data_IF_594315121896
#
_entry.id   IF_594315121896
#
_cell.length_a   1.000
_cell.length_b   1.000
_cell.length_c   1.000
_cell.angle_alpha   90.00
_cell.angle_beta   90.00
_cell.angle_gamma   90.00
#
_symmetry.space_group_name_H-M   'P 1'
#
loop_
_entity.id
_entity.type
_entity.pdbx_description
1 polymer ?
#
# COMPACT_ATOMS: atom_id res chain seq x y z
N UNK A 1 15.39 0.97 20.48
CA UNK A 1 14.31 0.36 21.07
C UNK A 1 13.05 1.08 20.36
N UNK A 2 11.96 -0.11 19.90
CA UNK A 2 10.59 0.44 19.50
C UNK A 2 9.94 0.78 21.01
N UNK A 3 8.69 1.98 19.99
CA UNK A 3 8.00 2.63 21.18
C UNK A 3 7.24 1.69 21.95
N UNK A 4 7.08 0.68 21.54
CA UNK A 4 6.42 -0.29 22.44
C UNK A 4 7.62 -1.03 23.59
N UNK A 5 8.66 -1.22 23.16
CA UNK A 5 10.14 -2.13 24.17
C UNK A 5 10.44 -0.87 25.48
N UNK A 6 10.21 0.40 24.92
CA UNK A 6 10.49 1.45 26.06
C UNK A 6 9.54 1.41 27.00
N UNK A 7 9.89 0.98 28.42
CA UNK A 7 9.29 0.97 29.83
C UNK A 7 8.52 2.42 29.72
N UNK A 8 7.41 2.63 29.57
CA UNK A 8 6.65 3.73 30.09
C UNK A 8 7.04 4.59 31.39
N UNK A 9 7.09 3.91 32.61
CA UNK A 9 7.92 4.31 32.99
C UNK A 9 9.36 3.84 34.09
N UNK A 10 10.60 4.62 34.26
CA UNK A 10 11.54 4.64 34.82
C UNK A 10 11.57 4.52 36.45
N UNK A 11 12.05 3.67 37.37
CA UNK A 11 12.05 4.44 38.90
C UNK A 11 13.58 3.72 39.22
N UNK A 12 14.47 4.92 39.66
CA UNK A 12 15.41 4.90 40.34
C UNK A 12 15.37 3.79 41.59
N UNK A 13 16.25 3.20 41.97
CA UNK A 13 16.09 2.47 42.95
C UNK A 13 17.36 2.12 43.55
N UNK A 14 17.76 2.15 44.97
CA UNK A 14 18.58 2.46 45.80
C UNK A 14 19.56 0.56 45.42
N UNK A 15 18.39 0.07 45.89
CA UNK A 15 19.07 -1.38 45.73
C UNK A 15 17.63 -2.40 45.33
N UNK A 16 17.91 -3.20 44.44
CA UNK A 16 17.35 -4.28 43.70
C UNK A 16 17.25 -5.39 44.65
N UNK A 17 15.44 -6.16 45.53
CA UNK A 17 15.76 -6.68 46.13
C UNK A 17 16.32 -8.16 45.69
N UNK A 18 17.33 -8.91 45.80
CA UNK A 18 17.43 -10.08 45.71
C UNK A 18 17.28 -11.55 46.20
N UNK A 19 16.93 -12.62 46.44
CA UNK A 19 16.64 -13.88 47.10
C UNK A 19 18.82 -13.82 46.94
N UNK A 20 18.22 -15.17 48.62
CA UNK A 20 19.98 -15.95 48.45
C UNK A 20 20.58 -16.07 47.49
N UNK A 21 19.66 -16.74 46.42
CA UNK A 21 20.26 -17.48 45.05
C UNK A 21 20.62 -16.46 43.92
N UNK A 22 20.51 -15.09 44.19
CA UNK A 22 21.40 -13.93 43.80
C UNK A 22 20.23 -13.82 42.63
N UNK A 23 18.98 -14.17 42.22
CA UNK A 23 18.12 -14.02 41.17
C UNK A 23 17.00 -12.73 41.95
N UNK A 24 16.54 -11.58 41.01
CA UNK A 24 15.32 -10.96 41.25
C UNK A 24 14.27 -11.29 42.82
N UNK A 25 14.03 -10.84 43.90
CA UNK A 25 12.83 -11.12 44.59
C UNK A 25 11.52 -10.18 43.70
N UNK A 26 11.39 -11.30 43.00
CA UNK A 26 10.10 -10.51 42.17
C UNK A 26 8.52 -10.08 43.23
N UNK A 27 8.50 -11.36 44.23
CA UNK A 27 7.46 -10.81 45.20
C UNK A 27 7.58 -9.56 46.21
N UNK A 28 8.47 -9.49 46.80
CA UNK A 28 9.27 -8.05 46.86
C UNK A 28 9.24 -7.39 46.56
N UNK A 29 9.49 -6.83 45.30
CA UNK A 29 9.97 -6.13 44.00
C UNK A 29 8.30 -5.22 43.75
N UNK A 30 7.04 -6.12 43.94
CA UNK A 30 6.41 -6.76 43.10
C UNK A 30 5.54 -5.36 44.46
N UNK A 31 5.05 -6.08 45.89
CA UNK A 31 4.69 -5.24 47.21
C UNK A 31 4.83 -4.04 47.25
N UNK A 32 6.34 -3.64 46.64
CA UNK A 32 7.11 -1.96 46.77
C UNK A 32 6.69 -1.20 45.83
N UNK A 33 6.36 -2.04 44.29
CA UNK A 33 5.41 -0.91 43.24
C UNK A 33 4.10 -1.13 43.84
N UNK A 34 3.25 -2.01 44.19
CA UNK A 34 1.92 -1.92 45.02
C UNK A 34 1.21 -0.70 45.86
N UNK A 35 2.57 -0.63 46.65
CA UNK A 35 2.61 0.06 48.07
C UNK A 35 2.82 2.02 48.29
N UNK A 36 3.77 1.70 46.46
CA UNK A 36 4.36 3.34 46.48
C UNK A 36 2.94 4.34 46.03
N UNK A 37 3.70 5.23 46.90
CA UNK A 37 2.82 6.40 47.06
C UNK A 37 3.10 7.20 46.05
N UNK A 38 2.15 8.50 46.14
CA UNK A 38 1.50 9.23 44.84
C UNK A 38 2.46 10.43 44.98
N UNK A 39 3.34 10.59 45.56
CA UNK A 39 4.89 11.50 45.42
C UNK A 39 5.95 11.03 44.82
N UNK A 40 6.38 9.84 45.14
CA UNK A 40 7.46 8.88 44.23
C UNK A 40 7.30 8.84 42.81
N UNK A 41 5.66 8.21 42.42
CA UNK A 41 4.90 8.01 41.34
C UNK A 41 5.66 9.23 40.26
N UNK A 42 5.77 10.82 40.58
CA UNK A 42 5.97 11.98 40.24
C UNK A 42 7.70 12.25 39.92
N UNK A 43 8.31 11.12 40.64
CA UNK A 43 10.14 11.25 40.33
C UNK A 43 10.66 10.00 39.53
N UNK A 44 9.32 9.32 38.75
CA UNK A 44 9.76 8.70 37.51
C UNK A 44 10.78 9.58 36.35
N UNK A 45 11.30 8.94 35.73
CA UNK A 45 12.52 9.40 34.45
C UNK A 45 11.45 9.04 33.60
N UNK A 46 10.66 9.73 32.94
CA UNK A 46 9.77 9.56 31.80
C UNK A 46 11.25 9.90 30.89
N UNK A 47 11.45 8.83 29.75
CA UNK A 47 12.49 9.07 29.20
C UNK A 47 12.31 10.34 27.78
N UNK A 48 13.38 11.27 27.46
CA UNK A 48 13.18 12.52 26.81
C UNK A 48 11.91 12.47 25.82
N UNK A 49 10.90 13.75 26.88
CA UNK A 49 9.88 14.00 25.89
C UNK A 49 10.57 15.31 25.49
N UNK A 50 10.86 15.24 24.27
CA UNK A 50 11.22 16.39 23.34
C UNK A 50 9.47 16.98 22.97
N UNK A 51 9.64 18.10 24.41
CA UNK A 51 8.14 18.95 24.13
C UNK A 51 7.01 18.28 23.17
N UNK A 52 6.37 17.10 23.41
CA UNK A 52 5.11 17.11 22.84
C UNK A 52 4.39 18.41 23.35
N UNK A 53 3.79 19.07 22.52
CA UNK A 53 2.96 20.06 22.55
C UNK A 53 1.80 19.55 23.39
N UNK A 54 1.80 20.20 24.56
CA UNK A 54 0.86 19.61 25.64
C UNK A 54 -0.50 19.72 24.92
N UNK A 55 -1.38 18.57 25.32
CA UNK A 55 -2.71 18.27 24.18
C UNK A 55 -3.28 19.63 24.81
N UNK A 56 -3.28 20.51 25.79
CA UNK A 56 -4.09 21.71 25.43
C UNK A 56 -3.42 22.67 24.69
N UNK A 57 -2.37 22.47 24.19
CA UNK A 57 -1.58 23.44 22.60
C UNK A 57 -2.43 23.29 21.19
N UNK A 58 -2.45 22.05 21.20
CA UNK A 58 -2.76 21.12 20.01
C UNK A 58 -3.71 22.05 19.41
N UNK A 59 -3.56 22.02 18.01
CA UNK A 59 -4.39 23.18 17.17
C UNK A 59 -5.46 21.76 16.55
N UNK A 60 -7.19 22.06 16.28
CA UNK A 60 -7.83 21.24 15.60
C UNK A 60 -7.76 20.70 14.87
N UNK A 61 -7.17 20.88 13.73
CA UNK A 61 -6.11 20.45 12.52
C UNK A 61 -5.21 19.28 13.10
N UNK A 62 -4.47 20.24 14.07
CA UNK A 62 -3.01 18.64 14.52
C UNK A 62 -3.94 17.96 15.57
N UNK A 63 -5.22 17.66 16.22
CA UNK A 63 -5.98 16.80 16.75
C UNK A 63 -6.53 15.35 15.65
N UNK A 64 -6.77 16.32 14.26
CA UNK A 64 -7.67 15.45 13.15
C UNK A 64 -6.39 14.49 12.78
N UNK A 65 -5.53 15.75 12.27
CA UNK A 65 -4.01 14.72 11.72
C UNK A 65 -3.29 13.76 12.20
N UNK A 66 -3.67 13.72 14.20
CA UNK A 66 -2.94 12.60 14.76
C UNK A 66 -4.24 11.53 14.49
N UNK A 67 -5.10 11.81 14.36
CA UNK A 67 -6.11 10.39 14.73
C UNK A 67 -6.12 9.69 12.89
N UNK A 68 -5.79 11.04 11.96
CA UNK A 68 -5.61 10.00 10.77
C UNK A 68 -4.28 9.07 10.83
N UNK A 69 -3.57 9.87 11.73
CA UNK A 69 -2.16 8.70 11.63
C UNK A 69 -2.69 7.99 12.36
N UNK A 70 -2.93 8.02 13.84
CA UNK A 70 -3.20 6.98 14.30
C UNK A 70 -3.91 5.43 13.97
N UNK A 71 -5.21 5.93 12.86
CA UNK A 71 -5.84 4.62 11.96
C UNK A 71 -4.65 4.20 11.16
N UNK A 72 -4.28 4.76 10.63
CA UNK A 72 -2.99 4.27 9.71
C UNK A 72 -2.04 3.87 9.78
N UNK A 73 -1.34 3.99 10.92
CA UNK A 73 -0.17 3.71 11.66
C UNK A 73 -0.98 2.36 12.39
N UNK A 74 -1.79 2.23 12.83
CA UNK A 74 -2.17 1.61 13.73
C UNK A 74 -1.68 1.90 14.83
N UNK A 75 -1.30 3.16 15.50
CA UNK A 75 -0.94 3.47 16.60
C UNK A 75 -1.91 4.11 17.80
N UNK A 76 -2.09 3.46 19.30
CA UNK A 76 -3.10 4.43 19.98
C UNK A 76 -2.94 5.74 19.69
N UNK A 77 -4.39 6.49 19.64
CA UNK A 77 -4.16 8.13 19.41
C UNK A 77 -3.87 8.68 20.05
N UNK A 78 -3.80 8.40 21.98
CA UNK A 78 -2.59 8.84 22.97
C UNK A 78 -1.93 8.81 23.33
N UNK A 79 -1.27 7.80 22.53
CA UNK A 79 0.63 7.50 22.43
C UNK A 79 1.19 8.11 21.24
N UNK A 80 0.11 8.73 20.11
CA UNK A 80 0.97 8.98 18.85
C UNK A 80 2.26 10.04 18.98
N UNK A 81 3.08 10.30 18.81
CA UNK A 81 4.22 11.78 18.59
C UNK A 81 3.38 12.35 17.38
N UNK A 82 3.60 13.78 17.85
CA UNK A 82 3.02 14.98 16.98
C UNK A 82 4.57 16.10 16.11
N UNK A 83 5.71 14.71 16.72
CA UNK A 83 6.98 15.61 16.62
C UNK A 83 7.90 14.57 15.89
N UNK A 84 7.00 13.66 15.22
CA UNK A 84 7.61 12.51 14.40
C UNK A 84 7.54 12.61 12.80
N UNK A 85 8.52 12.02 12.10
CA UNK A 85 7.77 12.32 10.41
C UNK A 85 7.12 10.31 10.53
N UNK A 86 6.21 10.26 9.09
CA UNK A 86 5.75 9.28 8.95
C UNK A 86 6.58 7.98 8.92
N UNK A 87 7.40 8.59 7.96
CA UNK A 87 9.00 7.17 7.75
C UNK A 87 9.29 7.24 8.85
N UNK A 88 9.90 8.16 10.14
CA UNK A 88 10.60 7.34 11.64
C UNK A 88 9.31 6.62 12.57
N UNK A 89 8.44 6.56 12.04
CA UNK A 89 7.66 5.71 12.85
C UNK A 89 6.65 4.55 12.12
N UNK A 90 7.62 4.51 11.38
CA UNK A 90 7.79 3.19 10.22
C UNK A 90 6.28 2.98 9.06
N UNK A 91 5.84 4.42 8.80
CA UNK A 91 4.95 4.71 7.74
C UNK A 91 5.78 4.39 6.36
N UNK A 92 5.07 3.73 5.21
CA UNK A 92 5.70 4.39 3.93
C UNK A 92 5.02 4.92 2.59
N UNK A 93 5.33 4.74 1.94
CA UNK A 93 3.96 5.54 0.51
C UNK A 93 3.02 5.61 0.57
N UNK A 94 2.38 4.08 0.50
CA UNK A 94 1.21 3.63 0.77
C UNK A 94 0.24 4.44 1.75
N UNK A 95 0.42 4.01 3.12
CA UNK A 95 0.67 4.79 4.23
C UNK A 95 0.54 6.32 4.13
N UNK A 96 1.59 6.90 3.39
CA UNK A 96 1.24 8.33 2.86
C UNK A 96 -0.28 8.47 2.40
N UNK A 97 0.04 7.35 1.02
CA UNK A 97 -1.32 8.16 0.08
C UNK A 97 -2.56 7.29 1.23
N UNK A 98 -2.48 6.79 2.15
CA UNK A 98 -3.62 6.71 2.91
C UNK A 98 -4.33 7.30 3.39
N UNK A 99 -3.19 8.51 4.12
CA UNK A 99 -3.45 9.93 4.51
C UNK A 99 -3.90 10.87 4.40
N UNK A 100 -3.16 10.78 2.76
CA UNK A 100 -3.86 11.76 1.58
C UNK A 100 -5.23 11.67 1.42
N UNK A 101 -5.63 10.52 1.26
CA UNK A 101 -7.10 10.14 0.74
C UNK A 101 -7.78 10.47 1.87
N UNK A 102 -7.58 10.24 2.99
CA UNK A 102 -8.65 10.57 4.30
C UNK A 102 -8.18 12.07 4.57
N UNK A 103 -7.00 12.42 4.79
CA UNK A 103 -7.04 14.13 4.95
C UNK A 103 -7.95 15.04 3.86
N UNK A 104 -8.08 14.83 2.66
CA UNK A 104 -9.25 15.24 1.89
C UNK A 104 -10.42 15.12 2.34
N UNK A 105 -11.22 13.70 3.07
CA UNK A 105 -12.42 13.84 3.45
C UNK A 105 -12.75 14.89 4.63
N UNK A 106 -11.45 15.15 4.84
CA UNK A 106 -11.72 16.65 6.44
C UNK A 106 -10.86 17.72 5.32
N UNK A 107 -11.17 17.93 4.18
CA UNK A 107 -10.81 19.04 3.72
C UNK A 107 -9.15 19.32 3.81
N UNK A 108 -8.59 18.81 4.11
CA UNK A 108 -6.99 19.12 4.27
C UNK A 108 -6.25 19.08 2.83
N UNK A 109 -6.08 19.82 2.17
CA UNK A 109 -4.70 19.64 1.14
C UNK A 109 -3.79 19.63 1.16
N UNK A 110 -3.42 17.94 1.61
CA UNK A 110 -1.80 17.42 1.63
C UNK A 110 -2.15 16.74 0.13
N UNK A 111 -1.05 17.28 -0.04
CA UNK A 111 0.05 15.95 -1.08
C UNK A 111 0.78 15.14 -0.84
N UNK A 112 0.76 13.41 -1.28
CA UNK A 112 1.91 12.30 -0.89
C UNK A 112 3.23 12.98 -0.59
N UNK A 113 3.43 13.75 -1.25
CA UNK A 113 4.97 14.42 -1.18
C UNK A 113 5.37 15.53 0.05
N UNK A 114 4.14 16.20 0.25
CA UNK A 114 4.32 16.87 1.50
C UNK A 114 4.59 16.05 2.58
N UNK A 115 3.31 14.84 2.50
CA UNK A 115 3.56 14.22 4.09
C UNK A 115 4.86 13.28 4.13
N UNK A 116 5.17 12.50 2.73
CA UNK A 116 6.77 11.85 2.69
C UNK A 116 7.76 13.02 3.47
N UNK A 117 7.71 13.95 3.24
CA UNK A 117 9.07 14.97 3.30
C UNK A 117 9.11 15.79 4.70
N UNK A 118 7.75 15.78 5.51
CA UNK A 118 7.23 16.28 6.80
C UNK A 118 7.94 15.54 7.99
N UNK A 119 8.46 16.47 9.15
CA UNK A 119 9.44 15.66 10.24
C UNK A 119 8.25 15.62 11.20
N UNK A 120 7.34 16.49 11.32
CA UNK A 120 6.29 16.21 11.93
C UNK A 120 4.60 16.02 11.48
N UNK A 121 3.62 15.63 12.36
CA UNK A 121 2.06 16.55 12.26
C UNK A 121 1.96 17.51 12.45
N UNK A 122 2.80 18.12 13.59
CA UNK A 122 2.92 19.80 13.90
C UNK A 122 3.45 20.49 12.55
N UNK A 123 4.28 20.17 11.91
CA UNK A 123 4.96 20.90 10.60
C UNK A 123 3.75 20.81 9.03
N UNK A 124 2.84 19.57 9.50
CA UNK A 124 1.41 19.33 8.37
C UNK A 124 1.04 19.87 8.95
N UNK A 125 -0.14 20.13 10.15
CA UNK A 125 -0.53 21.27 10.68
C UNK A 125 -0.40 22.99 10.17
N UNK A 126 1.13 23.08 10.14
CA UNK A 126 1.27 24.76 9.64
C UNK A 126 1.10 24.96 8.17
N UNK A 127 1.31 23.95 7.38
CA UNK A 127 1.40 23.89 6.11
C UNK A 127 -0.35 23.95 5.48
N UNK A 128 -1.63 23.72 6.87
CA UNK A 128 -2.55 23.78 6.86
C UNK A 128 -3.49 24.60 7.09
N UNK A 129 -2.57 25.65 7.02
CA UNK A 129 -2.98 27.18 7.75
C UNK A 129 -3.69 27.95 5.98
N UNK A 130 -4.98 28.08 6.07
CA UNK A 130 -5.81 29.33 5.52
C UNK A 130 -5.28 29.76 4.57
N UNK A 131 -5.47 28.15 3.25
CA UNK A 131 -6.26 28.88 2.18
C UNK A 131 -7.72 28.91 2.40
N UNK A 132 -8.01 30.25 2.51
CA UNK A 132 -9.02 30.82 2.74
C UNK A 132 -10.08 30.93 1.52
N UNK A 133 -10.91 29.90 1.92
CA UNK A 133 -12.09 29.58 0.21
C UNK A 133 -11.70 29.67 -0.86
N UNK A 134 -10.87 29.88 -1.58
CA UNK A 134 -10.72 30.47 -2.86
C UNK A 134 -9.51 29.39 -3.36
N UNK A 135 -9.41 27.63 -3.31
CA UNK A 135 -9.37 26.99 -3.75
C UNK A 135 -10.67 26.03 -4.14
N UNK A 136 -11.83 26.68 -3.95
CA UNK A 136 -13.24 26.56 -4.20
C UNK A 136 -13.32 26.66 -5.86
N UNK A 137 -12.25 27.21 -6.03
CA UNK A 137 -12.67 27.52 -7.76
C UNK A 137 -11.36 26.52 -8.69
N UNK A 138 -11.24 24.90 -8.41
CA UNK A 138 -9.88 24.85 -9.08
C UNK A 138 -10.55 23.62 -8.60
N UNK A 139 -11.09 22.62 -8.26
CA UNK A 139 -11.66 21.54 -8.57
C UNK A 139 -11.15 21.36 -10.19
N UNK A 140 -9.48 20.93 -10.68
CA UNK A 140 -9.40 20.44 -11.59
C UNK A 140 -10.41 19.56 -12.50
N UNK A 141 -11.10 20.20 -13.35
CA UNK A 141 -12.42 19.91 -13.67
C UNK A 141 -12.18 18.87 -14.64
N UNK A 142 -11.11 17.93 -14.30
CA UNK A 142 -10.45 16.87 -15.40
C UNK A 142 -11.83 16.76 -16.23
N UNK A 143 -11.81 17.25 -17.58
CA UNK A 143 -12.68 17.14 -18.52
C UNK A 143 -12.96 15.31 -18.80
N UNK A 144 -14.35 15.09 -19.12
CA UNK A 144 -14.94 14.12 -19.30
C UNK A 144 -14.31 13.29 -19.92
N UNK A 145 -14.42 12.13 -19.31
CA UNK A 145 -13.73 10.59 -20.21
C UNK A 145 -14.00 10.57 -21.40
N UNK A 146 -13.52 10.97 -22.99
CA UNK A 146 -13.72 10.60 -23.98
C UNK A 146 -14.36 9.21 -24.11
N UNK A 147 -15.46 8.76 -24.81
CA UNK A 147 -16.28 7.59 -25.21
C UNK A 147 -15.58 6.99 -25.80
N UNK A 148 -14.13 7.28 -26.54
CA UNK A 148 -13.09 6.62 -27.25
C UNK A 148 -12.54 5.35 -26.97
N UNK A 149 -12.16 4.47 -27.12
CA UNK A 149 -10.85 3.19 -27.43
C UNK A 149 -9.78 3.94 -27.26
N UNK A 150 -8.68 4.00 -26.64
CA UNK A 150 -7.45 4.24 -25.87
C UNK A 150 -6.17 3.32 -25.90
N UNK A 151 -5.32 3.65 -25.98
CA UNK A 151 -4.36 2.15 -25.76
C UNK A 151 -4.06 1.98 -24.59
N UNK A 152 -2.93 0.77 -23.96
CA UNK A 152 -2.82 0.27 -22.66
C UNK A 152 -2.03 0.92 -22.08
N UNK A 153 -1.72 0.89 -21.13
CA UNK A 153 -0.66 1.84 -20.21
C UNK A 153 0.31 0.88 -20.21
N UNK A 154 2.06 0.78 -19.85
CA UNK A 154 3.39 0.25 -20.01
C UNK A 154 3.23 -1.40 -19.56
N UNK A 155 2.85 -0.98 -18.19
CA UNK A 155 1.88 -2.24 -17.40
C UNK A 155 1.13 -3.12 -18.13
N UNK A 156 -0.31 -2.72 -18.58
CA UNK A 156 -1.15 -3.79 -19.27
C UNK A 156 -0.53 -3.81 -20.46
N UNK A 157 0.15 -3.45 -20.98
CA UNK A 157 0.88 -3.82 -22.26
C UNK A 157 1.67 -5.04 -21.96
N UNK A 158 2.60 -5.21 -20.87
CA UNK A 158 3.40 -5.98 -20.62
C UNK A 158 2.48 -7.07 -19.86
N UNK A 159 1.70 -7.27 -19.05
CA UNK A 159 0.66 -8.48 -19.03
C UNK A 159 0.26 -9.33 -20.40
N UNK A 160 -0.60 -8.41 -21.17
CA UNK A 160 -0.32 -8.88 -23.00
C UNK A 160 0.77 -9.30 -23.45
N UNK A 161 1.64 -8.66 -23.21
CA UNK A 161 2.94 -9.37 -23.98
C UNK A 161 3.41 -10.50 -23.46
N UNK A 162 3.23 -10.86 -22.22
CA UNK A 162 3.45 -11.69 -21.69
C UNK A 162 2.76 -12.96 -21.36
N UNK A 163 1.05 -12.68 -21.88
CA UNK A 163 0.13 -13.53 -21.44
C UNK A 163 0.35 -15.23 -22.40
N UNK A 164 0.17 -16.16 -21.75
CA UNK A 164 0.11 -17.00 -22.71
C UNK A 164 -1.59 -17.48 -23.37
N UNK A 165 -2.32 -16.34 -23.14
CA UNK A 165 -3.20 -16.43 -23.90
C UNK A 165 -3.63 -15.32 -24.92
N UNK A 166 -2.86 -15.45 -26.07
CA UNK A 166 -3.15 -14.01 -27.05
C UNK A 166 -4.48 -13.53 -27.11
N UNK A 167 -5.66 -13.91 -26.94
CA UNK A 167 -6.90 -13.82 -27.15
C UNK A 167 -7.10 -12.68 -26.56
N UNK A 168 -7.37 -13.56 -25.06
CA UNK A 168 -7.95 -12.51 -23.89
C UNK A 168 -7.30 -12.59 -22.48
N UNK A 169 -5.84 -12.54 -22.47
CA UNK A 169 -5.31 -12.82 -21.49
C UNK A 169 -5.31 -13.61 -20.51
N UNK A 170 -4.33 -13.85 -19.47
CA UNK A 170 -4.41 -14.63 -18.66
C UNK A 170 -5.10 -14.27 -17.43
N UNK A 171 -5.91 -15.62 -16.44
CA UNK A 171 -6.57 -14.96 -15.27
C UNK A 171 -5.36 -14.53 -14.69
N UNK A 172 -5.39 -13.09 -14.16
CA UNK A 172 -4.59 -12.63 -13.22
C UNK A 172 -5.82 -11.73 -12.06
N UNK A 173 -6.57 -12.07 -11.53
CA UNK A 173 -7.25 -11.59 -10.31
C UNK A 173 -6.92 -11.21 -9.11
N UNK A 174 -7.48 -9.91 -8.87
CA UNK A 174 -6.85 -9.94 -7.21
C UNK A 174 -8.24 -9.71 -6.46
N UNK A 175 -8.69 -10.11 -5.19
CA UNK A 175 -10.23 -10.03 -4.39
C UNK A 175 -9.79 -9.72 -3.01
N UNK A 176 -10.90 -9.01 -2.28
CA UNK A 176 -10.86 -8.68 -1.08
C UNK A 176 -11.99 -9.48 -0.36
N UNK A 177 -11.97 -9.87 1.19
CA UNK A 177 -12.74 -10.75 1.47
C UNK A 177 -12.98 -9.66 3.15
N UNK A 178 -14.65 -9.00 2.83
CA UNK A 178 -14.63 -8.01 4.29
C UNK A 178 -16.13 -8.65 4.92
N UNK A 179 -15.32 -8.51 6.19
CA UNK A 179 -16.86 -8.75 7.44
C UNK A 179 -17.66 -7.18 7.05
N UNK A 180 -18.80 -7.21 7.33
CA UNK A 180 -19.57 -6.21 7.49
C UNK A 180 -19.84 -6.02 8.94
N UNK A 181 -19.52 -4.65 9.78
CA UNK A 181 -20.61 -4.34 11.05
C UNK A 181 -21.71 -4.51 11.27
N UNK A 182 -22.63 -3.71 10.15
CA UNK A 182 -24.19 -3.54 10.69
C UNK A 182 -24.82 -4.10 9.44
N UNK A 183 -25.31 -4.66 9.93
CA UNK A 183 -26.32 -5.37 8.69
C UNK A 183 -27.04 -4.05 7.39
N UNK A 184 -26.63 -4.29 6.29
CA UNK A 184 -26.76 -3.72 4.78
C UNK A 184 -28.11 -4.42 4.13
N UNK A 185 -28.85 -3.70 3.58
CA UNK A 185 -29.68 -3.94 3.06
C UNK A 185 -29.52 -4.61 1.56
N UNK A 186 -29.69 -5.43 0.68
CA UNK A 186 -29.05 -5.74 -0.37
C UNK A 186 -29.49 -4.69 -1.44
N UNK A 187 -30.57 -3.61 -1.83
CA UNK A 187 -31.12 -2.61 -2.43
C UNK A 187 -29.96 -1.07 -2.24
N UNK A 188 -29.57 -1.37 -1.25
CA UNK A 188 -29.31 -0.37 -0.75
C UNK A 188 -27.50 -0.28 -0.83
N UNK A 189 -27.23 -1.56 -0.64
CA UNK A 189 -25.80 -1.99 -0.78
C UNK A 189 -25.48 -1.87 -2.45
N UNK A 190 -26.50 -2.22 -3.58
CA UNK A 190 -26.41 -2.12 -5.07
C UNK A 190 -26.25 -0.77 -5.21
N UNK A 191 -26.71 0.29 -4.58
CA UNK A 191 -27.10 1.58 -4.90
C UNK A 191 -25.45 2.27 -4.55
N UNK A 192 -25.07 2.07 -3.80
CA UNK A 192 -23.85 2.08 -3.24
C UNK A 192 -22.61 1.46 -4.44
N UNK A 193 -22.87 0.53 -4.60
CA UNK A 193 -21.76 -0.07 -6.03
C UNK A 193 -22.26 0.56 -7.03
N UNK A 194 -23.49 1.10 -7.21
CA UNK A 194 -23.63 2.05 -8.71
C UNK A 194 -22.81 3.17 -8.35
N UNK A 195 -22.99 3.88 -7.45
CA UNK A 195 -22.14 5.15 -7.16
C UNK A 195 -20.82 4.51 -6.98
N UNK A 196 -19.91 3.48 -6.49
CA UNK A 196 -18.71 3.14 -6.92
C UNK A 196 -18.50 3.09 -8.34
N UNK A 197 -18.82 2.17 -8.67
CA UNK A 197 -18.73 2.25 -10.10
C UNK A 197 -18.90 3.06 -11.11
N UNK A 198 -19.75 4.21 -11.34
CA UNK A 198 -19.66 5.38 -11.57
C UNK A 198 -18.56 6.11 -11.41
N UNK A 199 -18.26 6.49 -9.92
CA UNK A 199 -16.88 7.14 -9.66
C UNK A 199 -15.79 7.04 -10.01
N UNK A 200 -15.18 5.70 -10.40
CA UNK A 200 -14.17 4.91 -10.82
C UNK A 200 -14.41 4.05 -12.54
N UNK A 201 -14.14 4.82 -13.56
CA UNK A 201 -14.46 4.18 -14.82
C UNK A 201 -13.80 2.97 -14.67
N UNK A 202 -12.41 2.88 -14.34
CA UNK A 202 -11.90 1.98 -14.66
C UNK A 202 -12.37 0.51 -14.24
N UNK A 203 -13.31 0.34 -12.93
CA UNK A 203 -14.01 -0.92 -12.79
C UNK A 203 -14.93 -1.49 -13.93
N UNK A 204 -15.22 -0.22 -15.06
CA UNK A 204 -16.39 -0.36 -16.39
C UNK A 204 -14.94 -0.22 -17.58
N UNK A 205 -13.80 -0.50 -17.55
CA UNK A 205 -13.04 -0.77 -18.52
C UNK A 205 -13.00 -2.23 -18.89
N UNK A 206 -12.85 -2.41 -20.76
CA UNK A 206 -12.98 -3.04 -21.45
C UNK A 206 -12.19 -3.34 -22.08
N UNK A 207 -11.17 -4.61 -22.29
CA UNK A 207 -10.28 -4.47 -23.77
C UNK A 207 -10.55 -5.23 -24.51
N UNK A 208 -9.62 -4.99 -25.76
CA UNK A 208 -9.98 -5.73 -26.84
C UNK A 208 -9.08 -5.44 -27.64
N UNK A 209 -8.81 -6.63 -28.60
CA UNK A 209 -7.08 -7.09 -29.21
C UNK A 209 -8.17 -7.32 -30.89
N UNK A 210 -7.93 -5.78 -31.63
CA UNK A 210 -7.85 -5.47 -33.28
C UNK A 210 -7.05 -6.83 -33.53
N UNK A 211 -8.00 -7.10 -35.14
CA UNK A 211 -7.34 -7.96 -36.10
C UNK A 211 -5.72 -8.18 -36.83
N UNK A 212 -5.32 -6.81 -36.30
CA UNK A 212 -3.74 -6.76 -36.52
C UNK A 212 -2.95 -6.68 -35.33
N UNK A 213 -3.55 -7.22 -33.95
CA UNK A 213 -3.24 -8.03 -32.92
C UNK A 213 -2.75 -6.24 -31.74
N UNK A 214 -3.11 -5.45 -32.28
CA UNK A 214 -3.33 -4.22 -31.26
C UNK A 214 -4.26 -4.47 -30.18
N UNK A 215 -3.18 -4.24 -29.07
CA UNK A 215 -4.96 -4.39 -27.77
C UNK A 215 -4.90 -2.86 -27.27
N UNK A 216 -6.75 -2.27 -27.34
CA UNK A 216 -6.85 -1.27 -26.57
C UNK A 216 -7.62 -1.72 -25.50
N UNK A 217 -8.23 -0.36 -24.63
CA UNK A 217 -9.14 -0.08 -23.63
C UNK A 217 -10.03 0.68 -24.03
N UNK A 218 -11.46 0.61 -23.69
CA UNK A 218 -12.71 1.56 -23.61
C UNK A 218 -13.44 1.21 -22.16
N UNK A 219 -13.95 2.52 -21.95
CA UNK A 219 -14.92 2.53 -20.91
C UNK A 219 -16.50 2.45 -20.74
N UNK A 220 -16.97 1.20 -20.32
CA UNK A 220 -18.21 1.01 -20.40
C UNK A 220 -19.09 2.08 -19.80
N UNK A 221 -20.21 2.68 -20.68
CA UNK A 221 -21.05 4.09 -20.34
C UNK A 221 -21.84 3.48 -19.63
N UNK A 222 -22.25 1.89 -19.81
CA UNK A 222 -23.72 1.55 -19.24
C UNK A 222 -23.27 1.16 -17.87
N UNK A 223 -23.53 1.69 -16.47
CA UNK A 223 -22.89 1.65 -15.16
C UNK A 223 -23.55 0.28 -14.43
N UNK A 224 -24.89 -0.24 -14.68
CA UNK A 224 -25.75 -1.32 -14.47
C UNK A 224 -25.12 -2.30 -14.98
N UNK A 225 -24.57 -2.85 -16.31
CA UNK A 225 -24.36 -3.79 -16.88
C UNK A 225 -22.99 -4.01 -16.57
N UNK A 226 -22.11 -2.97 -16.10
CA UNK A 226 -20.43 -3.18 -16.31
C UNK A 226 -20.53 -4.17 -15.51
N UNK A 227 -20.77 -4.33 -14.32
CA UNK A 227 -20.46 -5.35 -13.25
C UNK A 227 -21.02 -6.48 -12.75
N UNK A 228 -20.97 -7.47 -12.26
CA UNK A 228 -21.88 -8.46 -11.60
C UNK A 228 -21.96 -7.76 -10.05
N UNK A 229 -23.14 -7.72 -9.77
CA UNK A 229 -23.59 -8.50 -8.31
C UNK A 229 -24.70 -9.20 -8.11
N UNK A 230 -24.18 -10.26 -7.01
CA UNK A 230 -25.09 -10.99 -6.43
C UNK A 230 -25.09 -11.57 -4.34
N UNK A 231 -26.42 -11.42 -4.55
CA UNK A 231 -26.80 -11.73 -2.92
C UNK A 231 -27.18 -13.17 -2.86
N UNK A 232 -26.60 -13.22 -2.05
CA UNK A 232 -26.42 -14.87 -1.57
C UNK A 232 -27.04 -14.70 0.39
N UNK A 233 -28.64 -15.49 0.30
CA UNK A 233 -28.95 -16.00 1.33
C UNK A 233 -28.71 -16.51 1.96
N UNK A 234 -28.46 -16.32 3.81
CA UNK A 234 -28.23 -17.74 4.86
C UNK A 234 -27.33 -18.93 4.22
N UNK A 235 -26.11 -18.42 3.84
CA UNK A 235 -24.74 -19.41 2.89
C UNK A 235 -23.68 -19.34 4.02
N UNK A 236 -23.69 -20.76 4.23
CA UNK A 236 -22.50 -21.34 5.14
C UNK A 236 -21.57 -20.73 4.40
N UNK A 237 -20.23 -20.85 5.14
CA UNK A 237 -19.07 -20.51 4.96
C UNK A 237 -18.42 -21.48 3.74
N UNK A 238 -18.49 -22.69 3.82
CA UNK A 238 -17.61 -24.14 2.89
C UNK A 238 -18.47 -23.49 1.55
N UNK A 239 -20.34 -23.22 1.11
CA UNK A 239 -20.64 -23.00 -0.02
C UNK A 239 -20.28 -21.50 -0.73
N UNK A 240 -19.70 -20.67 0.02
CA UNK A 240 -19.51 -18.82 -0.13
C UNK A 240 -18.35 -19.26 -0.40
N UNK A 241 -16.72 -20.14 -0.52
CA UNK A 241 -15.96 -20.22 -1.07
C UNK A 241 -16.02 -20.49 -2.55
N UNK A 242 -16.83 -21.65 -2.73
CA UNK A 242 -16.90 -22.41 -3.69
C UNK A 242 -18.12 -21.39 -4.83
N UNK A 243 -18.91 -20.10 -4.20
CA UNK A 243 -19.30 -18.69 -4.70
C UNK A 243 -18.20 -18.22 -5.27
N UNK A 244 -17.44 -17.68 -4.17
CA UNK A 244 -16.46 -16.70 -4.84
C UNK A 244 -15.40 -17.68 -5.61
N UNK A 245 -15.30 -18.52 -5.71
CA UNK A 245 -14.45 -19.69 -7.04
C UNK A 245 -15.19 -19.17 -8.16
N UNK A 246 -16.29 -19.40 -8.21
CA UNK A 246 -17.20 -19.09 -9.57
C UNK A 246 -16.57 -17.81 -10.12
N UNK A 247 -17.45 -16.72 -9.31
CA UNK A 247 -16.98 -15.45 -9.53
C UNK A 247 -15.55 -14.85 -9.90
N UNK A 248 -14.49 -15.59 -9.29
CA UNK A 248 -13.16 -15.55 -9.54
C UNK A 248 -13.23 -16.38 -11.09
N UNK A 249 -13.63 -16.92 -11.34
CA UNK A 249 -13.85 -17.73 -13.11
C UNK A 249 -14.53 -16.56 -13.84
N UNK A 250 -15.14 -16.21 -13.49
CA UNK A 250 -16.33 -14.96 -14.47
C UNK A 250 -15.50 -13.91 -14.81
N UNK A 251 -14.92 -13.65 -14.37
CA UNK A 251 -13.61 -12.49 -14.19
C UNK A 251 -13.19 -12.68 -15.74
N UNK A 252 -13.15 -11.49 -16.72
CA UNK A 252 -13.30 -11.78 -17.58
C UNK A 252 -12.47 -10.28 -18.33
N UNK A 253 -11.69 -9.95 -19.84
CA UNK A 253 -11.13 -9.24 -19.94
C UNK A 253 -12.65 -7.47 -20.44
N UNK A 254 -13.92 -8.21 -20.76
CA UNK A 254 -14.83 -8.00 -20.86
C UNK A 254 -15.92 -7.55 -19.60
N UNK A 255 -15.42 -8.70 -18.48
CA UNK A 255 -16.36 -8.29 -17.28
C UNK A 255 -15.15 -8.11 -15.77
N UNK A 256 -14.66 -7.18 -15.87
CA UNK A 256 -13.36 -6.59 -14.96
C UNK A 256 -14.10 -6.56 -13.59
N UNK A 257 -15.11 -6.87 -13.17
CA UNK A 257 -15.92 -6.43 -11.34
C UNK A 257 -16.72 -7.37 -11.21
N UNK A 258 -16.60 -8.33 -9.96
CA UNK A 258 -17.83 -8.97 -9.37
C UNK A 258 -17.67 -8.48 -8.24
N UNK A 259 -18.64 -8.79 -8.00
CA UNK A 259 -19.02 -8.47 -5.89
C UNK A 259 -20.38 -9.35 -5.65
N UNK A 260 -19.62 -9.75 -4.67
CA UNK A 260 -20.75 -10.78 -3.69
C UNK A 260 -21.15 -10.30 -2.39
N UNK A 261 -22.29 -10.11 -1.92
CA UNK A 261 -22.63 -9.94 -0.74
C UNK A 261 -23.27 -11.05 -0.08
N UNK A 262 -22.84 -11.62 0.89
CA UNK A 262 -23.36 -13.29 1.60
C UNK A 262 -23.64 -12.50 3.13
N UNK A 263 -25.20 -12.96 3.31
CA UNK A 263 -25.67 -13.12 4.75
C UNK A 263 -25.37 -14.34 5.12
N UNK A 264 -25.13 -14.89 6.28
CA UNK A 264 -24.81 -15.99 6.56
C UNK A 264 -25.85 -16.42 8.03
N UNK A 265 -25.93 -17.57 7.93
CA UNK A 265 -26.93 -18.40 8.77
C UNK A 265 -27.03 -17.40 10.23
N UNK A 266 -25.32 -17.26 10.73
CA UNK A 266 -25.57 -16.88 12.18
C UNK A 266 -25.15 -15.71 11.98
N UNK A 267 -25.87 -14.61 11.37
CA UNK A 267 -25.82 -13.11 11.14
C UNK A 267 -25.14 -11.94 10.54
N UNK A 268 -23.83 -12.64 10.97
CA UNK A 268 -22.68 -11.82 9.71
C UNK A 268 -23.09 -11.48 8.36
N UNK A 269 -22.50 -10.50 8.10
CA UNK A 269 -23.03 -10.48 6.19
C UNK A 269 -21.10 -9.97 6.27
N UNK A 270 -20.98 -10.59 5.33
CA UNK A 270 -19.61 -10.91 3.97
C UNK A 270 -19.66 -10.31 2.70
N UNK A 271 -18.54 -9.37 2.75
CA UNK A 271 -18.35 -8.84 1.18
C UNK A 271 -17.48 -9.35 0.44
N UNK A 272 -17.50 -10.07 -0.82
CA UNK A 272 -16.72 -10.13 -1.76
C UNK A 272 -16.25 -9.46 -2.67
N UNK A 273 -15.55 -8.92 -3.33
CA UNK A 273 -15.13 -7.82 -4.42
C UNK A 273 -14.06 -8.64 -5.26
N UNK A 274 -14.05 -9.06 -6.38
CA UNK A 274 -13.23 -9.51 -6.96
C UNK A 274 -13.08 -8.84 -8.24
N UNK A 275 -11.75 -8.19 -8.77
CA UNK A 275 -11.56 -7.45 -10.01
C UNK A 275 -10.34 -7.85 -10.57
N UNK A 276 -10.24 -8.31 -12.04
CA UNK A 276 -9.00 -8.27 -12.39
C UNK A 276 -8.43 -7.36 -12.39
N UNK A 277 -6.81 -7.56 -12.42
CA UNK A 277 -5.95 -6.84 -12.28
C UNK A 277 -5.35 -5.88 -13.02
N UNK A 278 -6.09 -6.30 -14.29
CA UNK A 278 -6.00 -5.10 -15.22
C UNK A 278 -6.40 -3.69 -14.94
N UNK A 279 -7.17 -3.73 -14.01
CA UNK A 279 -8.18 -2.51 -13.67
C UNK A 279 -7.93 -2.00 -12.46
N UNK A 280 -7.30 -2.80 -11.48
CA UNK A 280 -6.96 -2.21 -9.50
C UNK A 280 -5.62 -2.71 -9.80
N UNK A 281 -4.90 -1.90 -8.58
CA UNK A 281 -3.96 -2.20 -8.08
C UNK A 281 -3.97 -1.89 -6.53
N UNK A 282 -3.02 -2.62 -5.37
CA UNK A 282 -3.45 -2.08 -4.11
C UNK A 282 -4.05 -0.91 -3.25
N UNK A 283 -3.77 0.01 -4.38
CA UNK A 283 -3.87 1.50 -3.56
C UNK A 283 -5.74 1.90 -4.00
N UNK A 284 -5.77 1.00 -5.12
CA UNK A 284 -7.06 1.14 -5.68
C UNK A 284 -8.10 0.30 -4.80
N UNK A 285 -7.82 -0.55 -4.00
CA UNK A 285 -8.71 -1.58 -3.12
C UNK A 285 -8.70 -0.44 -1.92
N UNK A 286 -7.31 0.12 -1.46
CA UNK A 286 -8.13 1.37 -0.45
C UNK A 286 -8.91 2.09 -0.60
N UNK A 287 -9.08 2.70 -1.93
CA UNK A 287 -10.27 3.40 -2.66
C UNK A 287 -11.53 3.01 -2.53
N UNK A 288 -11.29 1.81 -3.41
CA UNK A 288 -12.95 0.98 -3.25
C UNK A 288 -13.75 1.01 -2.08
N UNK A 289 -12.56 0.14 -0.91
CA UNK A 289 -13.41 0.23 0.10
C UNK A 289 -13.78 1.47 0.76
N UNK A 290 -12.71 2.70 1.00
CA UNK A 290 -13.39 3.55 1.43
C UNK A 290 -14.52 4.48 1.03
N UNK A 291 -14.61 4.66 -0.56
CA UNK A 291 -15.78 5.31 -1.09
C UNK A 291 -17.01 3.94 -1.20
N UNK A 292 -16.62 2.73 -0.87
CA UNK A 292 -18.14 2.10 -0.64
C UNK A 292 -18.58 2.54 0.60
N UNK A 293 -17.69 2.59 1.52
CA UNK A 293 -18.11 3.02 3.28
C UNK A 293 -18.66 4.29 3.04
N UNK A 294 -18.13 4.96 2.54
CA UNK A 294 -18.66 6.82 2.01
C UNK A 294 -19.89 6.44 1.35
N UNK A 295 -20.57 5.87 0.12
CA UNK A 295 -21.51 5.60 -0.06
C UNK A 295 -22.60 4.93 0.45
N UNK A 296 -22.13 3.85 1.43
CA UNK A 296 -23.29 3.24 2.44
C UNK A 296 -23.14 4.44 3.70
N UNK A 297 -23.10 5.10 3.80
CA UNK A 297 -23.16 6.20 4.91
C UNK A 297 -24.55 6.58 5.03
N UNK A 298 -25.20 6.90 5.88
CA UNK A 298 -26.80 7.74 5.95
C UNK A 298 -26.65 8.88 5.22
N UNK A 299 -26.24 9.95 5.04
CA UNK A 299 -25.85 10.78 3.94
C UNK A 299 -24.20 10.82 3.17
N UNK A 300 -24.71 10.51 1.86
CA UNK A 300 -22.98 9.98 1.72
C UNK A 300 -22.90 11.50 0.88
N UNK A 301 -21.48 12.27 1.42
CA UNK A 301 -20.92 13.00 0.88
C UNK A 301 -21.09 13.32 -1.04
N UNK A 302 -21.17 14.67 -1.57
CA UNK A 302 -20.90 14.39 -2.81
C UNK A 302 -19.41 14.87 -2.77
N UNK A 303 -18.75 13.83 -3.47
CA UNK A 303 -17.38 13.21 -3.73
C UNK A 303 -16.42 13.99 -4.74
N UNK A 304 -15.60 14.46 -4.72
CA UNK A 304 -14.83 15.11 -5.88
C UNK A 304 -14.42 14.29 -6.83
N UNK A 305 -14.49 14.47 -8.28
CA UNK A 305 -13.70 13.32 -9.22
C UNK A 305 -12.38 13.23 -9.35
N UNK A 306 -11.96 11.92 -9.17
CA UNK A 306 -10.34 11.75 -9.10
C UNK A 306 -9.86 11.90 -10.71
N UNK A 307 -8.88 12.72 -10.68
CA UNK A 307 -7.89 12.24 -12.14
C UNK A 307 -8.20 10.88 -12.89
N UNK A 308 -8.94 10.80 -13.98
CA UNK A 308 -9.17 9.61 -14.59
C UNK A 308 -7.64 8.70 -15.00
N UNK A 309 -8.07 7.89 -14.70
CA UNK A 309 -6.83 6.49 -15.74
C UNK A 309 -6.40 6.98 -16.98
N UNK A 310 -7.53 7.03 -17.71
CA UNK A 310 -7.43 7.23 -19.16
C UNK A 310 -6.59 8.53 -19.08
N UNK A 311 -6.93 10.02 -18.85
CA UNK A 311 -6.05 11.04 -18.71
C UNK A 311 -4.79 10.50 -18.69
N UNK A 312 -4.74 10.77 -16.79
CA UNK A 312 -3.35 10.28 -16.50
C UNK A 312 -2.60 9.76 -17.65
N UNK A 313 -2.84 8.52 -17.99
CA UNK A 313 -2.36 7.49 -19.28
C UNK A 313 -1.69 8.44 -20.37
N UNK A 314 -2.47 9.35 -20.58
CA UNK A 314 -2.35 9.84 -21.86
C UNK A 314 -1.64 11.12 -21.59
N UNK A 315 -1.53 11.38 -20.45
CA UNK A 315 -0.79 12.59 -19.76
C UNK A 315 0.73 11.86 -19.48
N UNK A 316 1.22 10.86 -19.20
CA UNK A 316 2.18 9.98 -18.99
C UNK A 316 2.59 9.83 -20.45
N UNK A 317 2.05 9.40 -21.36
CA UNK A 317 2.33 9.29 -23.08
C UNK A 317 3.15 10.19 -23.39
N UNK A 318 2.66 11.33 -23.15
CA UNK A 318 3.05 12.78 -23.56
C UNK A 318 4.43 12.95 -22.66
N UNK A 319 4.27 13.09 -21.53
CA UNK A 319 5.54 12.94 -20.36
C UNK A 319 6.52 12.19 -21.22
N UNK A 320 6.52 10.94 -21.12
CA UNK A 320 7.65 10.04 -21.57
C UNK A 320 8.26 10.20 -23.24
N UNK A 321 7.54 10.85 -24.08
CA UNK A 321 8.01 11.63 -25.36
C UNK A 321 8.71 12.87 -24.85
N UNK A 322 8.69 13.77 -23.84
CA UNK A 322 9.15 14.98 -23.72
C UNK A 322 10.10 14.77 -22.97
N UNK A 323 10.91 13.67 -22.41
CA UNK A 323 12.23 12.82 -21.70
C UNK A 323 13.09 12.50 -23.03
N UNK A 324 12.84 12.15 -24.15
CA UNK A 324 13.97 12.42 -25.46
C UNK A 324 14.80 11.10 -25.09
N UNK A 325 14.65 10.32 -23.91
CA UNK A 325 15.37 9.04 -23.44
C UNK A 325 14.36 7.80 -23.84
N UNK A 326 14.64 6.75 -24.77
CA UNK A 326 14.40 5.48 -25.10
C UNK A 326 14.79 4.48 -25.26
N UNK A 327 14.15 3.09 -24.97
CA UNK A 327 14.66 1.67 -24.97
C UNK A 327 15.69 1.51 -23.84
N UNK A 328 16.70 0.57 -24.64
CA UNK A 328 18.15 0.40 -23.92
C UNK A 328 18.95 1.35 -22.80
N UNK A 329 19.07 2.86 -23.66
CA UNK A 329 19.55 4.21 -23.10
C UNK A 329 19.32 4.54 -21.97
N UNK A 330 18.10 3.78 -21.32
CA UNK A 330 16.99 4.46 -20.12
C UNK A 330 18.01 4.26 -18.35
N UNK A 331 18.25 2.69 -18.76
CA UNK A 331 19.07 1.89 -17.78
C UNK A 331 21.34 2.00 -17.45
N UNK A 332 21.44 2.22 -16.78
CA UNK A 332 23.11 2.08 -16.65
C UNK A 332 23.42 0.68 -17.03
N UNK A 333 22.79 -0.28 -16.91
CA UNK A 333 22.71 -1.54 -17.14
C UNK A 333 22.27 -2.40 -18.05
N UNK A 334 22.72 -3.73 -18.64
CA UNK A 334 21.82 -4.70 -19.26
C UNK A 334 21.15 -5.15 -18.00
N UNK A 335 19.58 -5.62 -18.58
CA UNK A 335 18.66 -6.44 -17.59
C UNK A 335 19.42 -8.02 -18.42
N UNK A 336 19.83 -8.11 -16.99
CA UNK A 336 20.03 -9.72 -17.59
C UNK A 336 18.52 -10.47 -17.12
N UNK A 337 18.39 -11.51 -18.41
CA UNK A 337 17.44 -12.31 -18.82
C UNK A 337 17.36 -13.80 -17.50
N UNK A 338 16.10 -14.02 -17.11
CA UNK A 338 16.34 -15.57 -16.58
C UNK A 338 16.80 -16.70 -16.81
N UNK A 339 17.89 -17.17 -16.23
CA UNK A 339 18.48 -18.39 -16.69
C UNK A 339 17.28 -19.15 -16.29
N UNK A 340 16.35 -20.09 -17.14
CA UNK A 340 15.10 -20.98 -16.45
C UNK A 340 15.74 -22.64 -16.94
N UNK A 341 16.80 -22.58 -18.08
CA UNK A 341 17.66 -24.00 -17.82
C UNK A 341 19.00 -24.03 -16.67
N UNK A 342 19.12 -23.49 -15.87
CA UNK A 342 19.77 -23.67 -14.79
C UNK A 342 18.82 -25.04 -13.90
N UNK A 343 17.26 -24.07 -13.77
CA UNK A 343 16.36 -25.09 -12.71
C UNK A 343 15.40 -26.24 -14.07
N UNK A 344 15.99 -26.29 -14.86
CA UNK A 344 15.47 -27.32 -15.65
C UNK A 344 14.35 -26.99 -16.08
N UNK A 345 13.66 -25.42 -15.94
CA UNK A 345 12.60 -24.76 -16.38
C UNK A 345 12.10 -24.50 -17.56
N UNK A 346 13.18 -24.60 -19.13
CA UNK A 346 12.75 -24.23 -20.05
C UNK A 346 11.69 -24.55 -20.78
N UNK A 347 11.22 -25.53 -20.45
CA UNK A 347 10.19 -26.69 -21.39
C UNK A 347 9.00 -26.81 -20.42
N UNK A 348 9.16 -26.31 -19.21
CA UNK A 348 8.28 -26.56 -18.22
C UNK A 348 7.38 -25.30 -17.97
N UNK A 349 6.05 -25.92 -17.91
CA UNK A 349 5.02 -24.35 -17.69
C UNK A 349 5.50 -24.00 -16.15
N UNK A 350 5.64 -22.82 -15.74
CA UNK A 350 5.44 -22.03 -14.74
C UNK A 350 4.35 -21.14 -14.29
N UNK A 351 3.24 -21.85 -14.17
CA UNK A 351 2.09 -21.18 -13.49
C UNK A 351 2.17 -20.65 -11.76
N UNK A 352 0.87 -19.81 -11.56
CA UNK A 352 0.17 -19.98 -10.36
C UNK A 352 -0.08 -20.76 -9.26
N UNK A 353 -0.16 -22.33 -10.34
CA UNK A 353 -1.08 -23.20 -9.72
C UNK A 353 0.12 -24.06 -8.57
N UNK A 354 2.08 -23.93 -9.50
CA UNK A 354 2.75 -24.27 -9.01
C UNK A 354 3.57 -24.10 -8.09
N UNK A 355 2.77 -22.90 -7.11
CA UNK A 355 3.90 -22.16 -6.49
C UNK A 355 3.75 -22.55 -5.41
N UNK A 356 4.77 -23.01 -4.32
CA UNK A 356 5.49 -23.64 -3.28
C UNK A 356 5.77 -22.57 -2.27
N UNK A 357 4.67 -21.86 -1.58
CA UNK A 357 5.42 -20.66 -0.73
C UNK A 357 5.94 -20.92 0.79
N UNK A 358 6.82 -20.50 1.14
CA UNK A 358 7.40 -20.81 2.82
C UNK A 358 7.22 -19.31 3.35
N UNK A 359 7.19 -19.10 4.32
CA UNK A 359 7.52 -17.96 5.57
C UNK A 359 7.81 -17.52 6.63
N UNK A 360 8.78 -17.02 6.76
CA UNK A 360 9.50 -17.02 8.20
C UNK A 360 9.13 -15.30 8.31
N UNK A 361 9.47 -15.36 9.66
CA UNK A 361 9.01 -13.61 10.48
C UNK A 361 10.16 -13.16 11.76
N UNK A 362 10.88 -12.39 10.92
CA UNK A 362 12.00 -12.01 11.92
C UNK A 362 10.87 -11.36 12.94
N UNK A 363 11.52 -11.70 14.45
CA UNK A 363 10.94 -11.61 15.66
C UNK A 363 12.13 -10.67 16.33
N UNK A 364 13.16 -10.89 16.53
CA UNK A 364 13.82 -10.38 17.32
C UNK A 364 14.02 -8.74 16.87
N UNK A 365 13.63 -8.19 17.97
CA UNK A 365 13.39 -6.67 17.91
C UNK A 365 14.46 -5.74 17.64
N UNK A 366 16.12 -5.78 18.39
CA UNK A 366 17.20 -5.44 18.03
C UNK A 366 17.34 -5.68 16.49
N UNK A 367 17.24 -6.77 15.73
CA UNK A 367 17.50 -6.67 14.50
C UNK A 367 16.65 -5.97 13.73
N UNK A 368 15.20 -6.22 14.11
CA UNK A 368 13.82 -5.03 13.17
C UNK A 368 14.52 -3.78 13.41
N UNK A 369 14.17 -3.39 15.10
CA UNK A 369 15.44 -1.90 14.94
C UNK A 369 16.60 -1.23 14.93
N UNK A 370 17.07 -2.24 13.85
CA UNK A 370 18.27 -1.99 13.17
C UNK A 370 17.97 -2.15 11.46
N UNK A 371 17.26 -2.81 11.19
CA UNK A 371 16.39 -2.88 9.60
C UNK A 371 15.96 -1.65 9.53
N UNK A 372 14.88 -1.12 10.15
CA UNK A 372 13.89 -0.32 10.31
C UNK A 372 14.33 1.67 10.88
N UNK A 373 15.78 1.49 11.01
CA UNK A 373 15.95 2.57 11.73
C UNK A 373 17.64 3.11 11.58
N UNK A 374 18.40 3.03 12.19
CA UNK A 374 19.72 3.43 12.12
C UNK A 374 20.74 3.69 11.35
N UNK A 375 20.86 2.10 10.45
CA UNK A 375 21.35 0.97 9.41
C UNK A 375 21.24 2.37 8.04
N UNK A 376 20.08 3.23 8.16
CA UNK A 376 20.38 3.55 6.99
C UNK A 376 20.94 5.39 7.14
N UNK A 377 21.58 5.64 8.12
CA UNK A 377 21.61 7.16 8.34
C UNK A 377 23.31 7.85 7.83
N UNK A 378 24.05 6.35 7.83
CA UNK A 378 25.08 6.26 6.83
C UNK A 378 25.32 6.15 5.70
N UNK A 379 24.36 5.35 4.91
CA UNK A 379 24.58 5.04 3.42
C UNK A 379 23.71 6.03 2.97
N UNK A 380 22.74 6.59 3.45
CA UNK A 380 21.23 6.74 3.24
C UNK A 380 20.44 6.26 2.76
N UNK A 381 20.76 4.84 2.64
CA UNK A 381 20.07 3.04 2.32
C UNK A 381 18.15 3.78 2.81
N UNK A 382 18.06 2.38 2.58
CA UNK A 382 16.33 2.37 3.04
C UNK A 382 16.02 0.98 3.53
N UNK A 383 15.06 0.48 4.20
CA UNK A 383 14.94 -0.87 4.71
C UNK A 383 14.97 -1.63 3.11
N UNK A 384 14.36 -1.46 2.08
CA UNK A 384 14.86 -2.24 0.40
C UNK A 384 15.80 -2.64 0.31
N UNK A 385 17.01 -1.53 0.19
CA UNK A 385 18.26 -1.97 0.14
C UNK A 385 18.91 -2.83 0.64
N UNK A 386 18.56 -2.95 2.07
CA UNK A 386 19.21 -3.95 2.88
C UNK A 386 18.83 -5.50 2.52
N UNK A 387 17.57 -5.68 2.44
CA UNK A 387 16.51 -6.99 1.98
C UNK A 387 17.07 -7.52 0.60
N UNK A 388 16.93 -6.34 -0.66
CA UNK A 388 17.69 -6.44 -1.75
C UNK A 388 19.28 -7.34 -1.63
N UNK A 389 20.15 -5.90 -0.65
CA UNK A 389 21.19 -6.49 -0.66
C UNK A 389 21.19 -8.27 0.33
N UNK A 390 20.65 -8.62 1.04
CA UNK A 390 20.67 -9.94 1.92
C UNK A 390 19.95 -10.93 1.13
N UNK A 391 19.07 -10.73 0.03
CA UNK A 391 18.74 -11.49 -1.06
C UNK A 391 19.88 -11.73 -2.16
N UNK A 392 20.72 -10.85 -2.67
CA UNK A 392 21.57 -11.11 -3.58
C UNK A 392 22.91 -11.74 -2.96
N UNK A 393 22.91 -11.25 -1.35
CA UNK A 393 24.16 -12.21 -0.80
C UNK A 393 23.67 -13.82 -0.77
N UNK A 394 23.11 -14.10 -0.29
CA UNK A 394 22.46 -15.10 0.05
C UNK A 394 21.96 -16.34 -1.20
N UNK A 395 21.77 -15.43 -1.97
CA UNK A 395 21.95 -16.18 -3.44
C UNK A 395 23.05 -16.54 -4.01
N UNK A 396 23.88 -15.57 -3.56
CA UNK A 396 25.49 -15.75 -4.99
C UNK A 396 26.32 -16.69 -3.55
N UNK A 397 26.11 -16.39 -2.41
CA UNK A 397 26.53 -18.08 -1.52
C UNK A 397 25.71 -19.40 -1.81
N UNK A 398 24.42 -19.13 -2.07
CA UNK A 398 23.88 -20.53 -1.87
C UNK A 398 24.09 -21.29 -3.70
N UNK A 399 24.12 -20.25 -5.01
CA UNK A 399 24.41 -20.62 -6.36
C UNK A 399 25.86 -19.98 -6.47
N UNK A 400 26.84 -20.40 -5.87
CA UNK A 400 28.17 -19.98 -6.24
C UNK A 400 28.98 -20.46 -8.15
N UNK A 401 28.04 -20.58 -8.60
CA UNK A 401 28.41 -20.91 -10.15
C UNK A 401 27.61 -20.32 -10.81
N UNK A 402 26.69 -18.97 -10.37
CA UNK A 402 25.52 -18.61 -11.39
C UNK A 402 25.89 -17.61 -11.09
N UNK A 403 25.52 -16.09 -12.03
CA UNK A 403 25.70 -14.81 -12.03
C UNK A 403 23.86 -14.55 -11.16
N UNK A 404 24.74 -13.66 -10.73
CA UNK A 404 23.76 -12.83 -10.02
C UNK A 404 22.31 -12.52 -10.82
N UNK A 405 21.21 -12.64 -10.10
CA UNK A 405 19.70 -12.58 -11.17
C UNK A 405 20.05 -10.85 -11.02
N UNK A 406 19.03 -9.85 -11.80
CA UNK A 406 18.41 -9.23 -11.88
C UNK A 406 17.11 -9.16 -11.22
N UNK A 407 16.89 -8.53 -10.22
CA UNK A 407 15.76 -8.27 -9.09
C UNK A 407 14.60 -7.10 -9.97
N UNK A 408 13.43 -7.55 -10.34
CA UNK A 408 13.03 -6.38 -9.99
C UNK A 408 12.11 -6.06 -9.43
N UNK A 409 12.31 -4.85 -8.56
CA UNK A 409 11.23 -3.76 -7.51
C UNK A 409 10.28 -3.46 -8.19
N UNK A 410 9.29 -3.95 -7.47
CA UNK A 410 7.85 -3.30 -7.34
C UNK A 410 7.45 -2.36 -6.90
N UNK A 411 7.34 -1.35 -7.87
CA UNK A 411 6.60 -0.15 -7.11
C UNK A 411 5.33 0.29 -7.24
N UNK A 412 4.25 1.23 -6.62
CA UNK A 412 2.97 1.19 -7.10
C UNK A 412 2.73 2.21 -8.02
N UNK A 413 3.74 2.91 -8.40
CA UNK A 413 3.64 3.26 -9.80
C UNK A 413 2.13 5.10 -9.83
N UNK A 414 2.38 5.44 -8.47
CA UNK A 414 2.20 6.73 -8.33
C UNK A 414 2.57 7.63 -8.16
N UNK A 415 3.51 8.00 -9.13
CA UNK A 415 4.71 8.85 -8.71
C UNK A 415 4.51 10.28 -9.76
N UNK A 416 3.94 11.38 -8.98
CA UNK A 416 3.78 12.39 -9.95
C UNK A 416 4.99 13.00 -10.13
N UNK A 417 5.58 13.67 -11.92
CA UNK A 417 5.86 14.61 -11.84
C UNK A 417 5.73 15.40 -12.08
N UNK A 418 4.85 16.32 -11.48
CA UNK A 418 4.37 17.51 -11.21
C UNK A 418 3.07 17.81 -10.24
N UNK A 419 2.98 18.73 -9.48
CA UNK A 419 1.60 18.56 -8.12
C UNK A 419 0.53 18.83 -9.11
N UNK A 420 0.21 19.38 -10.56
CA UNK A 420 -0.77 19.03 -10.69
C UNK A 420 -1.59 17.58 -10.82
N UNK A 421 -0.50 16.53 -11.06
CA UNK A 421 -1.12 15.55 -11.48
C UNK A 421 -1.33 14.45 -9.84
N UNK A 422 -2.87 14.19 -9.62
CA UNK A 422 -2.79 13.45 -8.35
C UNK A 422 -3.60 12.24 -8.64
N UNK A 423 -2.91 11.07 -7.88
CA UNK A 423 -3.52 9.48 -8.63
C UNK A 423 -3.89 8.93 -7.40
N UNK A 424 -4.00 9.98 -6.27
CA UNK A 424 -4.13 9.09 -4.69
C UNK A 424 -5.38 8.85 -4.59
N UNK A 425 -6.88 9.08 -5.38
CA UNK A 425 -7.88 8.52 -5.32
C UNK A 425 -8.30 7.76 -6.39
N UNK A 426 -7.08 7.56 -7.44
CA UNK A 426 -7.80 7.08 -8.80
C UNK A 426 -7.30 5.39 -9.05
N UNK A 427 -8.86 4.81 -8.98
CA UNK A 427 -8.56 3.19 -9.49
C UNK A 427 -8.30 3.25 -10.97
N UNK A 428 -7.15 2.14 -10.60
CA UNK A 428 -6.26 1.61 -12.32
C UNK A 428 -5.52 0.93 -11.56
N UNK A 429 -4.10 0.26 -12.87
CA UNK A 429 -3.32 -0.47 -12.29
C UNK A 429 -1.99 0.37 -13.17
N UNK A 430 -1.43 0.99 -11.94
CA UNK A 430 -0.08 1.68 -11.98
C UNK A 430 1.11 1.06 -11.74
N UNK A 431 1.14 -0.15 -11.82
CA UNK A 431 2.44 -0.78 -10.82
C UNK A 431 3.35 -0.36 -11.83
N UNK A 432 4.74 0.14 -11.22
CA UNK A 432 5.84 0.14 -12.19
C UNK A 432 6.85 -0.80 -11.92
N UNK A 433 7.93 -1.54 -12.47
CA UNK A 433 9.40 -2.56 -11.89
C UNK A 433 10.56 -1.75 -12.58
N UNK A 434 11.15 -1.67 -11.88
CA UNK A 434 12.91 -1.00 -11.94
C UNK A 434 13.52 -1.98 -11.16
N UNK A 435 14.46 -2.80 -12.73
CA UNK A 435 15.20 -3.76 -12.50
C UNK A 435 16.67 -3.28 -11.63
N UNK A 436 16.63 -3.95 -11.00
CA UNK A 436 17.81 -3.55 -9.83
C UNK A 436 19.22 -5.10 -10.11
N UNK A 437 20.15 -4.49 -10.60
CA UNK A 437 21.62 -6.03 -10.71
C UNK A 437 22.37 -5.04 -10.54
N UNK A 438 22.91 -6.21 -9.54
CA UNK A 438 24.96 -5.83 -9.38
C UNK A 438 25.34 -7.11 -9.86
N UNK A 439 26.36 -6.95 -10.92
CA UNK A 439 27.09 -8.22 -11.54
C UNK A 439 28.14 -9.06 -10.11
N UNK A 440 27.81 -10.61 -10.62
CA UNK A 440 28.67 -11.22 -9.62
C UNK A 440 30.12 -10.65 -9.14
N UNK A 441 30.87 -10.48 -10.36
CA UNK A 441 32.28 -9.69 -10.10
C UNK A 441 32.50 -9.00 -9.73
N UNK A 442 31.68 -7.83 -9.41
CA UNK A 442 31.36 -6.54 -8.24
C UNK A 442 30.57 -6.99 -7.09
N UNK A 443 30.13 -7.85 -6.57
CA UNK A 443 29.57 -8.55 -5.30
C UNK A 443 30.60 -9.10 -4.65
N UNK A 444 31.56 -9.00 -3.71
CA UNK A 444 32.05 -9.55 -2.85
C UNK A 444 31.40 -9.35 -1.50
N UNK A 445 30.64 -11.24 -1.30
CA UNK A 445 30.12 -11.55 -0.20
C UNK A 445 31.00 -10.98 0.82
N UNK A 446 32.28 -10.84 1.09
CA UNK A 446 33.21 -10.45 2.75
C UNK A 446 32.65 -9.21 2.49
N UNK A 447 32.38 -8.51 1.74
CA UNK A 447 32.14 -6.82 2.22
C UNK A 447 30.75 -6.30 1.78
N UNK A 448 30.06 -6.91 2.76
CA UNK A 448 28.84 -6.38 2.56
C UNK A 448 28.09 -5.16 2.50
N UNK A 449 29.19 -4.56 3.46
CA UNK A 449 28.51 -2.89 3.09
C UNK A 449 28.98 -2.22 1.62
N UNK A 450 29.74 -2.42 1.14
CA UNK A 450 30.30 -2.18 -0.44
C UNK A 450 29.38 -2.76 -1.37
N UNK A 451 28.45 -4.18 -0.91
CA UNK A 451 27.58 -4.82 -1.68
C UNK A 451 25.79 -4.07 -1.43
N UNK A 452 25.93 -3.60 -0.37
CA UNK A 452 24.75 -2.42 0.06
C UNK A 452 24.92 -0.73 -0.41
N UNK A 453 26.06 -0.86 -1.01
CA UNK A 453 26.13 0.24 -1.98
C UNK A 453 25.93 0.82 -3.26
N UNK A 454 26.26 -0.23 -3.69
CA UNK A 454 25.86 -0.68 -5.08
C UNK A 454 24.38 -0.81 -4.98
N UNK A 455 24.09 -2.00 -4.75
CA UNK A 455 22.77 -1.87 -3.97
C UNK A 455 21.67 -0.78 -5.04
N UNK A 456 21.69 0.42 -3.41
CA UNK A 456 21.15 1.73 -3.41
C UNK A 456 21.66 2.45 -4.57
N UNK A 457 22.73 2.47 -4.96
CA UNK A 457 23.27 3.51 -5.54
C UNK A 457 23.06 2.98 -7.09
#
# INVERSE_FOLDING_TARGET
LPPFMIPSAWFVVEAIPLLLSGKLDRASAQAWLINMDSEMCGMSLSSERSEDVADSEMTSVGRQLRRIWSLVLNIDDEVMPMNRSLISLGGDSIMAIQITTRCRDQSFGLSMQQIMKAKSIAELATLIKTEDRQTQDGALEYEQETDGAFQLSPIQQFFFNNSSNKDHGDRFNQSQLLSVRDLIDASRFKQALDALVHRHPMLRARFKRSPDGLWTQHIESDIGNSYSFRFHKSVARADMISSINASQRDIHISTTFVVDLFEQPDGPQVVSLVAHHLVVDIVSWINIIQDLETFLSAAPPILPKPLSFQKWHATQVEHAKSLGRHGDDLLPFPVQPADLDFWGMSSTANTYGDVIQKSFVLSDADVISLVLKDSHTTLRTEPLDLFISALLSSFGETFGERELPTLFNEGHGREPWDDTIDLSQTVGWFTSLCPVHVPRRDFDPEDIIDGVRKIKD
#
